data_IF_422277921847
#
_entry.id   IF_422277921847
#
_cell.length_a   1.000
_cell.length_b   1.000
_cell.length_c   1.000
_cell.angle_alpha   90.00
_cell.angle_beta   90.00
_cell.angle_gamma   90.00
#
_symmetry.space_group_name_H-M   'P 1'
#
loop_
_entity.id
_entity.type
_entity.pdbx_description
1 polymer ?
#
# COMPACT_ATOMS: atom_id res chain seq x y z
N UNK A 1 -60.09 -4.46 -8.09
CA UNK A 1 -59.05 -5.01 -8.96
C UNK A 1 -57.89 -4.72 -8.47
N UNK A 2 -56.85 -5.49 -7.75
CA UNK A 2 -56.10 -5.10 -7.45
C UNK A 2 -54.31 -5.44 -8.20
N UNK A 3 -54.15 -4.31 -8.81
CA UNK A 3 -53.32 -4.02 -9.60
C UNK A 3 -51.74 -4.83 -9.16
N UNK A 4 -51.93 -5.84 -10.14
CA UNK A 4 -50.57 -7.02 -9.54
C UNK A 4 -49.08 -5.93 -9.94
N UNK A 5 -48.46 -5.71 -9.13
CA UNK A 5 -46.67 -4.90 -9.20
C UNK A 5 -46.75 -5.82 -9.39
N UNK A 6 -45.83 -6.11 -10.61
CA UNK A 6 -44.69 -7.10 -11.15
C UNK A 6 -43.18 -6.47 -10.24
N UNK A 7 -42.79 -7.51 -10.15
CA UNK A 7 -41.51 -8.11 -9.32
C UNK A 7 -40.18 -7.29 -10.09
N UNK A 8 -39.62 -6.30 -9.82
CA UNK A 8 -38.00 -5.48 -10.22
C UNK A 8 -37.41 -6.82 -10.75
N UNK A 9 -36.37 -6.79 -11.55
CA UNK A 9 -35.71 -7.80 -12.34
C UNK A 9 -34.68 -7.52 -11.28
N UNK A 10 -33.68 -8.54 -10.34
CA UNK A 10 -33.16 -8.45 -9.56
C UNK A 10 -31.89 -8.21 -10.43
N UNK A 11 -31.25 -6.91 -10.09
CA UNK A 11 -29.61 -6.34 -10.71
C UNK A 11 -28.79 -7.45 -10.40
N UNK A 12 -27.50 -7.86 -11.38
CA UNK A 12 -27.00 -8.70 -11.15
C UNK A 12 -25.94 -8.25 -10.47
N UNK A 13 -25.44 -8.94 -9.66
CA UNK A 13 -24.55 -8.64 -8.44
C UNK A 13 -23.44 -9.12 -9.08
N UNK A 14 -22.37 -7.54 -9.91
CA UNK A 14 -21.75 -7.98 -9.45
C UNK A 14 -20.49 -8.33 -8.79
N UNK A 15 -19.12 -9.07 -8.99
CA UNK A 15 -18.72 -9.22 -7.39
C UNK A 15 -17.06 -8.05 -7.23
N UNK A 16 -17.65 -7.78 -5.93
CA UNK A 16 -16.81 -6.54 -5.63
C UNK A 16 -15.58 -6.59 -5.09
N UNK A 17 -14.41 -6.43 -5.30
CA UNK A 17 -13.30 -6.95 -4.81
C UNK A 17 -13.22 -6.69 -3.12
N UNK A 18 -12.17 -7.10 -2.53
CA UNK A 18 -12.06 -6.74 -1.14
C UNK A 18 -11.41 -5.27 -1.05
N UNK A 19 -11.33 -4.58 0.03
CA UNK A 19 -11.86 -3.15 0.71
C UNK A 19 -10.43 -2.93 0.34
N UNK A 20 -9.55 -3.94 1.45
CA UNK A 20 -7.74 -3.75 2.12
C UNK A 20 -7.14 -4.03 0.65
N UNK A 21 -7.59 -5.33 0.19
CA UNK A 21 -6.59 -5.52 -1.17
C UNK A 21 -6.75 -4.07 -1.90
N UNK A 22 -8.23 -3.48 -1.91
CA UNK A 22 -7.90 -2.46 -3.04
C UNK A 22 -7.37 -1.32 -2.49
N UNK A 23 -7.13 -1.02 -1.57
CA UNK A 23 -6.02 0.29 -0.89
C UNK A 23 -4.78 -0.50 -1.37
N UNK A 24 -4.78 -1.46 -1.31
CA UNK A 24 -3.13 -1.65 -1.49
C UNK A 24 -2.56 -1.60 -2.64
N UNK A 25 -3.38 -2.15 -3.24
CA UNK A 25 -3.36 -2.07 -5.21
C UNK A 25 -3.56 -0.53 -5.46
N UNK A 26 -4.10 0.06 -4.86
CA UNK A 26 -4.15 1.51 -5.07
C UNK A 26 -2.16 2.25 -4.65
N UNK A 27 -2.04 2.02 -3.10
CA UNK A 27 -0.66 2.41 -2.92
C UNK A 27 0.61 1.58 -3.50
N UNK A 28 0.52 0.82 -4.13
CA UNK A 28 1.25 0.12 -5.59
C UNK A 28 1.03 0.92 -6.08
N UNK A 29 0.15 1.41 -7.16
CA UNK A 29 -0.41 2.10 -7.92
C UNK A 29 0.35 3.70 -8.19
N UNK A 30 0.20 4.49 -6.67
CA UNK A 30 1.17 5.52 -6.06
C UNK A 30 2.73 4.81 -6.28
N UNK A 31 2.95 4.22 -5.83
CA UNK A 31 4.77 3.58 -5.99
C UNK A 31 4.99 3.58 -7.24
N UNK A 32 4.16 3.15 -8.22
CA UNK A 32 4.94 2.90 -9.41
C UNK A 32 5.45 4.11 -10.42
N UNK A 33 4.62 5.54 -9.61
CA UNK A 33 5.48 6.57 -9.96
C UNK A 33 6.76 7.29 -9.48
N UNK A 34 6.80 6.47 -8.19
CA UNK A 34 8.17 6.58 -7.85
C UNK A 34 9.21 5.84 -8.75
N UNK A 35 8.76 4.61 -8.99
CA UNK A 35 9.69 3.82 -10.26
C UNK A 35 10.07 4.27 -11.51
N UNK A 36 9.42 5.17 -11.77
CA UNK A 36 9.42 5.97 -13.35
C UNK A 36 10.67 6.65 -13.50
N UNK A 37 11.55 6.78 -14.10
CA UNK A 37 13.17 7.52 -14.36
C UNK A 37 12.41 8.97 -15.46
N UNK A 38 11.13 8.87 -15.72
CA UNK A 38 10.61 10.61 -16.17
C UNK A 38 9.87 11.53 -15.16
N UNK A 39 10.09 10.59 -13.74
CA UNK A 39 9.60 11.64 -12.99
C UNK A 39 10.67 12.50 -12.37
N UNK A 40 10.83 13.42 -11.42
CA UNK A 40 11.86 14.32 -10.79
C UNK A 40 12.63 13.51 -9.79
N UNK A 41 13.81 13.50 -9.17
CA UNK A 41 14.25 12.37 -8.18
C UNK A 41 13.24 12.93 -6.92
N UNK A 42 13.08 14.14 -6.55
CA UNK A 42 12.42 14.67 -5.77
C UNK A 42 11.11 14.45 -5.18
N UNK A 43 10.39 14.14 -6.69
CA UNK A 43 9.21 13.80 -6.70
C UNK A 43 9.21 12.66 -6.81
N UNK A 44 10.03 11.71 -6.96
CA UNK A 44 10.09 10.11 -6.79
C UNK A 44 10.09 9.86 -5.60
N UNK A 45 10.83 10.43 -4.55
CA UNK A 45 11.09 10.39 -3.26
C UNK A 45 9.99 11.04 -2.34
N UNK A 46 9.37 11.67 -2.84
CA UNK A 46 8.17 11.89 -2.43
C UNK A 46 6.79 11.42 -2.41
N UNK A 47 6.50 10.80 -3.46
CA UNK A 47 5.95 9.37 -4.10
C UNK A 47 5.90 8.05 -2.96
N UNK A 48 7.21 8.11 -2.53
CA UNK A 48 7.50 6.63 -2.19
C UNK A 48 7.11 7.14 -0.44
N UNK A 49 7.55 8.27 -0.01
CA UNK A 49 7.22 9.07 1.23
C UNK A 49 5.62 8.53 1.25
N UNK A 50 5.15 9.27 0.41
CA UNK A 50 3.50 9.07 0.44
C UNK A 50 2.83 7.79 0.51
N UNK A 51 3.58 6.71 -0.13
CA UNK A 51 3.42 5.36 -0.06
C UNK A 51 3.44 5.11 1.63
N UNK A 52 4.87 5.48 1.95
CA UNK A 52 5.43 4.83 3.58
C UNK A 52 4.16 5.52 4.43
N UNK A 53 3.44 6.96 4.17
CA UNK A 53 2.46 6.76 5.54
C UNK A 53 1.41 6.50 5.32
N UNK A 54 0.98 6.00 4.02
CA UNK A 54 -0.38 5.61 3.83
C UNK A 54 -0.75 4.13 4.29
N UNK A 55 1.10 3.30 4.33
CA UNK A 55 1.13 1.88 4.92
C UNK A 55 1.04 2.32 6.74
N UNK A 56 1.49 3.38 6.96
CA UNK A 56 1.50 3.50 8.23
C UNK A 56 -0.03 3.46 8.79
N UNK A 57 -1.09 4.76 8.09
CA UNK A 57 -2.17 4.65 8.85
C UNK A 57 -2.81 2.94 8.44
N UNK A 58 -2.63 2.53 7.11
CA UNK A 58 -3.08 1.44 7.17
C UNK A 58 -3.05 0.52 8.16
N UNK A 59 -1.67 0.08 8.60
CA UNK A 59 -1.44 -0.88 9.86
C UNK A 59 -2.12 0.05 11.03
N UNK A 60 -2.15 1.45 11.31
CA UNK A 60 -2.43 1.74 12.56
C UNK A 60 -4.45 1.59 12.47
N UNK A 61 -4.98 1.88 11.45
CA UNK A 61 -6.54 1.73 11.63
C UNK A 61 -7.02 0.19 11.08
N UNK A 62 -6.41 -0.38 10.12
CA UNK A 62 -7.28 -1.48 9.66
C UNK A 62 -6.66 -2.35 9.52
N UNK A 63 -5.55 -2.84 9.99
CA UNK A 63 -4.62 -4.15 10.16
C UNK A 63 -5.65 -4.90 11.63
N UNK A 64 -6.40 -4.37 12.59
CA UNK A 64 -7.02 -5.07 13.81
C UNK A 64 -7.59 -5.42 13.47
N UNK A 65 -8.75 -5.62 12.74
CA UNK A 65 -9.50 -6.61 12.04
C UNK A 65 -9.34 -8.08 11.93
N UNK A 66 -7.94 -7.98 10.97
CA UNK A 66 -7.63 -9.27 10.05
C UNK A 66 -6.60 -9.73 11.49
N UNK A 67 -5.92 -9.16 12.52
CA UNK A 67 -5.46 -9.75 13.51
C UNK A 67 -6.43 -9.97 14.76
N UNK A 68 -6.96 -9.72 14.68
CA UNK A 68 -8.35 -10.57 15.63
C UNK A 68 -9.00 -11.79 15.05
N UNK A 69 -9.62 -11.24 13.74
CA UNK A 69 -10.45 -12.92 13.19
C UNK A 69 -9.07 -13.96 13.01
N UNK A 70 -7.83 -13.52 12.87
CA UNK A 70 -6.76 -14.64 12.63
C UNK A 70 -6.71 -15.05 14.21
N UNK A 71 -6.40 -13.99 15.09
CA UNK A 71 -6.14 -14.86 16.74
C UNK A 71 -7.38 -15.61 17.44
N UNK A 72 -8.50 -15.34 16.43
CA UNK A 72 -9.76 -15.96 16.92
C UNK A 72 -10.08 -17.48 16.19
N UNK A 73 -9.43 -17.50 15.35
CA UNK A 73 -9.46 -18.45 13.99
C UNK A 73 -11.00 -18.47 13.23
N UNK A 74 -11.22 -17.06 13.07
CA UNK A 74 -12.22 -16.91 12.24
C UNK A 74 -12.08 -16.17 10.86
N UNK A 75 -10.41 -16.43 10.85
CA UNK A 75 -10.14 -16.09 9.35
C UNK A 75 -10.22 -17.02 8.17
N UNK A 76 -11.49 -17.83 8.20
CA UNK A 76 -12.22 -18.67 7.06
C UNK A 76 -11.33 -18.16 5.48
N UNK A 77 -11.49 -17.23 5.10
CA UNK A 77 -11.29 -16.64 3.90
C UNK A 77 -9.80 -16.33 3.94
N UNK A 78 -8.85 -16.60 5.13
CA UNK A 78 -7.41 -15.85 5.08
C UNK A 78 -7.24 -14.73 4.54
N UNK A 79 -7.81 -14.07 4.70
CA UNK A 79 -7.83 -12.63 4.79
C UNK A 79 -6.43 -11.95 5.05
N UNK A 80 -6.44 -12.42 6.29
CA UNK A 80 -4.80 -11.81 6.97
C UNK A 80 -3.68 -11.83 6.03
N UNK A 81 -3.62 -13.72 5.77
CA UNK A 81 -2.33 -14.25 4.73
C UNK A 81 -2.34 -13.16 3.49
N UNK A 82 -3.23 -13.21 2.68
CA UNK A 82 -3.54 -12.10 1.76
C UNK A 82 -2.48 -10.44 1.96
N UNK A 83 -3.46 -9.93 2.68
CA UNK A 83 -3.44 -8.08 2.89
C UNK A 83 -1.62 -8.61 3.46
N UNK A 84 -1.23 -9.46 4.41
CA UNK A 84 -0.28 -9.41 4.50
C UNK A 84 0.67 -9.37 4.10
N UNK A 85 0.73 -10.57 3.18
CA UNK A 85 1.78 -10.76 1.92
C UNK A 85 1.62 -9.90 0.24
N UNK A 86 0.41 -9.03 0.36
CA UNK A 86 0.60 -7.57 -0.50
C UNK A 86 1.23 -6.66 -0.14
N UNK A 87 0.74 -6.59 1.46
CA UNK A 87 2.02 -5.34 2.17
C UNK A 87 3.47 -5.67 1.79
N UNK A 88 3.56 -6.64 2.97
CA UNK A 88 5.17 -7.41 2.18
C UNK A 88 5.73 -7.31 1.18
N UNK A 89 5.23 -7.68 0.18
CA UNK A 89 5.69 -7.37 -1.29
C UNK A 89 5.31 -5.94 -1.41
N UNK A 90 4.85 -4.80 -1.53
CA UNK A 90 4.65 -3.70 -1.67
C UNK A 90 5.95 -3.03 -0.89
N UNK A 91 6.16 -3.67 0.64
CA UNK A 91 7.49 -2.50 1.35
C UNK A 91 8.60 -3.03 0.67
N UNK A 92 9.04 -4.20 0.52
CA UNK A 92 9.58 -5.27 -0.61
C UNK A 92 10.46 -4.20 -1.78
N UNK A 93 9.05 -4.12 -2.60
CA UNK A 93 9.78 -3.04 -3.39
C UNK A 93 9.37 -1.57 -2.98
N UNK A 94 9.45 -0.95 -2.09
CA UNK A 94 9.74 0.64 -1.72
C UNK A 94 10.98 0.30 -1.35
N UNK A 95 11.46 -0.66 -0.56
CA UNK A 95 12.57 -0.46 0.28
C UNK A 95 14.15 -0.86 -1.14
N UNK A 96 13.48 -2.02 -2.06
CA UNK A 96 14.54 -1.71 -3.01
C UNK A 96 14.82 -0.98 -3.59
N UNK A 97 13.57 -0.48 -4.29
CA UNK A 97 13.68 1.22 -4.99
C UNK A 97 14.17 1.99 -4.37
N UNK A 98 13.96 2.67 -2.71
CA UNK A 98 14.68 3.29 -2.07
C UNK A 98 16.30 3.33 -1.70
N UNK A 99 17.01 1.55 -1.70
CA UNK A 99 18.05 1.34 -1.51
C UNK A 99 19.06 1.08 -2.92
N UNK A 100 18.22 0.69 -4.00
CA UNK A 100 19.10 0.65 -5.32
C UNK A 100 18.90 1.49 -5.96
N UNK A 101 18.11 2.32 -6.26
CA UNK A 101 17.80 3.79 -6.93
C UNK A 101 17.95 5.14 -5.99
N UNK A 102 16.88 5.56 -5.58
CA UNK A 102 16.59 6.56 -4.95
C UNK A 102 17.92 6.94 -4.27
N UNK A 103 18.90 6.09 -3.36
CA UNK A 103 19.91 6.50 -2.42
C UNK A 103 21.14 7.22 -3.26
N UNK A 104 21.15 6.09 -4.38
CA UNK A 104 22.48 6.27 -5.61
C UNK A 104 21.98 7.78 -5.86
N UNK A 105 21.21 7.78 -6.72
CA UNK A 105 20.94 9.10 -7.55
C UNK A 105 20.92 9.74 -6.84
N UNK A 106 20.05 10.44 -5.44
CA UNK A 106 20.65 11.45 -4.51
C UNK A 106 21.90 11.75 -4.47
N UNK A 107 22.54 10.82 -3.90
CA UNK A 107 23.93 10.82 -3.92
C UNK A 107 24.92 11.54 -4.97
N UNK A 108 24.96 10.75 -6.19
CA UNK A 108 25.28 11.73 -7.62
C UNK A 108 24.91 12.87 -7.98
N UNK A 109 24.10 13.48 -7.51
CA UNK A 109 23.28 15.02 -7.12
C UNK A 109 24.12 15.67 -5.56
N UNK A 110 24.67 15.08 -5.07
CA UNK A 110 25.16 15.65 -4.10
C UNK A 110 24.25 16.03 -2.45
N UNK A 111 23.14 14.98 -2.68
CA UNK A 111 22.60 15.10 -1.71
C UNK A 111 22.69 13.34 -1.02
N UNK A 112 23.00 13.67 0.44
CA UNK A 112 23.20 12.42 1.02
C UNK A 112 22.13 12.03 2.29
N UNK A 113 21.65 11.30 2.45
CA UNK A 113 20.96 11.06 3.87
C UNK A 113 22.00 10.02 4.70
N UNK A 114 22.22 10.66 6.01
CA UNK A 114 23.62 9.97 6.73
C UNK A 114 22.38 9.75 8.25
N UNK A 115 22.75 8.09 8.62
CA UNK A 115 22.46 7.83 9.67
C UNK A 115 22.82 8.62 11.03
N UNK A 116 22.16 8.61 12.33
CA UNK A 116 21.99 8.95 13.05
C UNK A 116 23.31 9.29 13.78
N UNK A 117 24.16 7.82 13.27
CA UNK A 117 25.49 6.99 14.14
C UNK A 117 26.36 7.88 13.18
N UNK A 118 26.14 8.01 11.81
CA UNK A 118 27.18 8.64 10.95
C UNK A 118 27.30 10.17 11.15
N UNK A 119 27.07 11.46 11.97
CA UNK A 119 27.06 12.55 12.08
C UNK A 119 28.37 12.59 12.61
N UNK A 120 29.01 13.33 12.24
CA UNK A 120 30.54 13.76 12.68
C UNK A 120 30.28 15.05 14.03
N UNK A 121 28.85 15.34 14.18
CA UNK A 121 28.89 16.08 15.24
C UNK A 121 27.49 16.36 15.97
N UNK A 122 27.15 16.74 16.94
CA UNK A 122 25.98 16.23 17.62
C UNK A 122 24.72 17.37 16.78
#
# INVERSE_FOLDING_TARGET
MPSSRRPRPATPRHPLRDRDQSILDFNARVLRWAERGDVPLLERLRYLCIVSSNLDEFFEVRAEPHVTAWRAGTDAAGGMQRTMAAAHALVDRQYGLFNEALLPDLAAQGVRIVSHLDRTEP
#
